data_IF_695362026038
#
_entry.id   IF_695362026038
#
_cell.length_a   1.000
_cell.length_b   1.000
_cell.length_c   1.000
_cell.angle_alpha   90.00
_cell.angle_beta   90.00
_cell.angle_gamma   90.00
#
_symmetry.space_group_name_H-M   'P 1'
#
loop_
_entity.id
_entity.type
_entity.pdbx_description
1 polymer ?
#
# COMPACT_ATOMS: atom_id res chain seq x y z
N UNK A 1 -21.49 41.82 -75.37
CA UNK A 1 -22.42 41.85 -75.68
C UNK A 1 -23.16 40.63 -74.64
N UNK A 2 -23.75 41.05 -73.64
CA UNK A 2 -25.07 40.52 -73.70
C UNK A 2 -25.60 39.55 -74.08
N UNK A 3 -26.63 38.57 -72.97
CA UNK A 3 -27.71 38.61 -72.15
C UNK A 3 -27.63 37.08 -71.24
N UNK A 4 -27.84 37.47 -69.93
CA UNK A 4 -28.63 36.71 -69.00
C UNK A 4 -30.08 36.25 -69.53
N UNK A 5 -30.61 35.63 -68.80
CA UNK A 5 -31.64 35.69 -67.66
C UNK A 5 -31.34 34.48 -66.61
N UNK A 6 -30.92 34.57 -65.31
CA UNK A 6 -31.84 35.04 -64.08
C UNK A 6 -33.45 33.64 -63.84
N UNK A 7 -33.33 33.19 -63.15
CA UNK A 7 -33.92 33.07 -61.62
C UNK A 7 -33.83 32.09 -60.78
N UNK A 8 -33.43 32.12 -59.41
CA UNK A 8 -33.41 31.81 -58.06
C UNK A 8 -34.93 30.93 -57.61
N UNK A 9 -35.38 30.65 -56.49
CA UNK A 9 -34.81 30.21 -55.00
C UNK A 9 -35.07 29.05 -54.54
N UNK A 10 -34.75 28.18 -53.49
CA UNK A 10 -35.59 27.86 -52.90
C UNK A 10 -34.56 27.95 -51.07
N UNK A 11 -34.81 28.62 -50.20
CA UNK A 11 -34.50 28.94 -48.54
C UNK A 11 -33.96 27.44 -48.25
N UNK A 12 -33.07 27.35 -47.21
CA UNK A 12 -33.11 26.77 -45.86
C UNK A 12 -32.30 27.54 -44.94
N UNK A 13 -32.97 28.64 -44.59
CA UNK A 13 -32.37 29.15 -43.21
C UNK A 13 -32.52 28.43 -42.07
N UNK A 14 -31.34 28.32 -41.43
CA UNK A 14 -31.28 28.07 -39.57
C UNK A 14 -29.94 28.10 -39.45
N UNK A 15 -29.54 28.94 -39.15
CA UNK A 15 -28.46 30.03 -37.82
C UNK A 15 -28.86 29.47 -36.33
N UNK A 16 -28.35 29.34 -35.71
CA UNK A 16 -28.62 29.57 -34.16
C UNK A 16 -26.84 28.65 -33.77
N UNK A 17 -26.31 29.63 -33.07
CA UNK A 17 -24.61 29.32 -32.20
C UNK A 17 -25.67 28.52 -30.79
N UNK A 18 -24.52 28.97 -29.87
CA UNK A 18 -23.53 28.27 -29.80
C UNK A 18 -23.28 26.82 -28.99
N UNK A 19 -21.96 26.22 -28.59
CA UNK A 19 -21.81 25.47 -27.56
C UNK A 19 -22.29 25.50 -26.11
N UNK A 20 -22.85 24.82 -25.51
CA UNK A 20 -22.71 24.37 -23.83
C UNK A 20 -21.44 23.68 -23.27
N UNK A 21 -20.75 23.54 -22.37
CA UNK A 21 -20.18 23.13 -21.61
C UNK A 21 -20.72 21.42 -21.67
N UNK A 22 -19.73 20.61 -21.26
CA UNK A 22 -19.82 19.43 -20.60
C UNK A 22 -20.12 19.79 -19.79
N UNK A 23 -21.10 19.63 -19.01
CA UNK A 23 -21.30 19.25 -17.58
C UNK A 23 -20.59 18.33 -16.31
N UNK A 24 -19.76 18.85 -15.41
CA UNK A 24 -18.94 18.31 -14.70
C UNK A 24 -19.44 17.01 -14.29
N UNK A 25 -19.09 15.47 -14.39
CA UNK A 25 -18.53 14.84 -12.68
C UNK A 25 -19.28 14.32 -11.88
N UNK A 26 -20.49 13.99 -12.06
CA UNK A 26 -21.92 13.55 -10.88
C UNK A 26 -21.76 12.06 -11.02
N UNK A 27 -21.07 11.10 -12.04
CA UNK A 27 -21.25 10.10 -11.89
C UNK A 27 -19.86 9.21 -11.60
N UNK A 28 -19.14 9.67 -10.93
CA UNK A 28 -17.39 9.14 -10.51
C UNK A 28 -18.09 9.10 -9.30
N UNK A 29 -18.30 9.70 -8.55
CA UNK A 29 -18.26 9.78 -6.79
C UNK A 29 -19.64 8.58 -6.67
N UNK A 30 -20.64 8.70 -7.37
CA UNK A 30 -21.65 7.49 -7.08
C UNK A 30 -21.34 5.90 -7.08
N UNK A 31 -20.20 5.74 -8.36
CA UNK A 31 -19.64 4.60 -8.52
C UNK A 31 -18.50 4.29 -7.58
N UNK A 32 -17.98 4.83 -7.03
CA UNK A 32 -16.64 4.90 -6.08
C UNK A 32 -17.53 4.64 -4.47
N UNK A 33 -18.47 5.53 -4.31
CA UNK A 33 -19.56 4.67 -3.43
C UNK A 33 -20.13 4.09 -3.39
N UNK A 34 -20.79 3.44 -3.91
CA UNK A 34 -21.33 1.65 -3.97
C UNK A 34 -20.26 0.76 -4.27
N UNK A 35 -18.80 1.09 -4.45
CA UNK A 35 -17.62 0.20 -4.53
C UNK A 35 -16.99 0.25 -3.52
N UNK A 36 -17.08 1.58 -2.41
CA UNK A 36 -17.01 1.43 -0.85
C UNK A 36 -17.45 0.38 -0.44
N UNK A 37 -18.71 0.41 -0.23
CA UNK A 37 -19.64 -0.55 0.30
C UNK A 37 -20.07 -2.24 0.06
N UNK A 38 -19.12 -1.98 -1.36
CA UNK A 38 -19.04 -3.49 -1.65
C UNK A 38 -17.51 -4.46 -1.01
N UNK A 39 -16.72 -3.75 -1.07
CA UNK A 39 -15.62 -3.69 -0.66
C UNK A 39 -15.26 -3.56 1.32
N UNK A 40 -16.38 -3.22 1.63
CA UNK A 40 -16.40 -3.18 3.26
C UNK A 40 -16.95 -4.45 3.49
N UNK A 41 -18.20 -5.04 2.82
CA UNK A 41 -18.95 -6.06 3.13
C UNK A 41 -18.48 -7.73 2.72
N UNK A 42 -17.32 -7.76 1.91
CA UNK A 42 -16.08 -8.53 1.26
C UNK A 42 -15.24 -8.45 2.56
N UNK A 43 -14.29 -7.58 3.18
CA UNK A 43 -13.82 -7.42 3.77
C UNK A 43 -14.62 -7.99 5.80
N UNK A 44 -16.16 -7.67 5.82
CA UNK A 44 -16.33 -8.14 6.97
C UNK A 44 -16.66 -9.47 6.87
N UNK A 45 -17.40 -10.53 5.71
CA UNK A 45 -17.61 -11.57 5.41
C UNK A 45 -16.36 -11.80 5.61
N UNK A 46 -15.25 -11.78 5.23
CA UNK A 46 -14.09 -12.56 5.15
C UNK A 46 -13.22 -13.13 6.48
N UNK A 47 -13.49 -11.46 7.63
CA UNK A 47 -13.37 -11.34 8.65
C UNK A 47 -13.90 -12.05 9.83
N UNK A 48 -15.31 -12.34 8.87
CA UNK A 48 -16.05 -13.45 10.23
C UNK A 48 -16.25 -14.62 9.63
N UNK A 49 -15.48 -14.91 8.48
CA UNK A 49 -15.29 -16.63 8.54
C UNK A 49 -16.39 -17.45 7.34
N UNK A 50 -16.96 -16.10 6.47
CA UNK A 50 -18.31 -16.35 5.74
C UNK A 50 -17.36 -17.59 4.46
N UNK A 51 -18.81 -18.32 4.54
CA UNK A 51 -17.67 -19.59 2.68
C UNK A 51 -18.39 -18.43 1.80
N UNK A 52 -19.32 -17.90 1.91
CA UNK A 52 -19.60 -17.28 0.50
C UNK A 52 -19.08 -16.62 0.00
N UNK A 53 -18.16 -16.11 0.58
CA UNK A 53 -16.88 -15.47 -0.49
C UNK A 53 -16.04 -16.41 -1.71
N UNK A 54 -16.21 -17.67 -1.35
CA UNK A 54 -15.37 -18.72 -1.86
C UNK A 54 -14.08 -18.60 -1.37
N UNK A 55 -13.31 -19.26 -2.06
CA UNK A 55 -11.57 -19.64 -1.60
C UNK A 55 -11.42 -17.95 -1.48
N UNK A 56 -10.63 -17.92 -0.81
CA UNK A 56 -9.93 -16.66 -0.93
C UNK A 56 -8.70 -15.66 -2.25
N UNK A 57 -7.62 -17.11 -2.67
CA UNK A 57 -7.24 -17.34 -3.76
C UNK A 57 -7.51 -16.78 -5.33
N UNK A 58 -9.11 -17.59 -5.39
CA UNK A 58 -9.91 -17.07 -6.31
C UNK A 58 -10.46 -15.71 -6.55
N UNK A 59 -10.91 -15.07 -4.82
CA UNK A 59 -11.38 -13.71 -4.75
C UNK A 59 -10.37 -12.68 -5.55
N UNK A 60 -9.42 -12.71 -4.93
CA UNK A 60 -8.47 -12.22 -5.39
C UNK A 60 -7.54 -12.03 -6.56
N UNK A 61 -7.48 -13.29 -7.63
CA UNK A 61 -7.33 -13.06 -8.93
C UNK A 61 -8.35 -12.90 -9.87
N UNK A 62 -9.53 -12.67 -9.51
CA UNK A 62 -10.74 -12.25 -10.10
C UNK A 62 -11.16 -10.67 -9.82
N UNK A 63 -10.73 -10.33 -8.79
CA UNK A 63 -10.44 -9.21 -8.34
C UNK A 63 -9.06 -8.12 -8.75
N UNK A 64 -8.13 -8.87 -9.08
CA UNK A 64 -7.12 -8.75 -9.82
C UNK A 64 -7.16 -8.42 -11.46
N UNK A 65 -8.04 -9.55 -11.85
CA UNK A 65 -8.11 -9.35 -13.32
C UNK A 65 -9.04 -7.83 -13.72
N UNK A 66 -9.55 -7.59 -13.17
CA UNK A 66 -10.94 -6.17 -13.42
C UNK A 66 -9.63 -5.21 -14.10
N UNK A 67 -9.85 -4.37 -14.84
CA UNK A 67 -9.22 -2.74 -14.87
C UNK A 67 -9.22 -2.07 -13.79
N UNK A 68 -8.02 -1.75 -13.05
CA UNK A 68 -8.08 -1.13 -11.93
C UNK A 68 -8.05 -2.27 -10.53
N UNK A 69 -7.97 -3.49 -11.18
CA UNK A 69 -8.00 -4.94 -10.07
C UNK A 69 -6.61 -4.82 -8.88
N UNK A 70 -5.30 -4.51 -9.33
CA UNK A 70 -4.21 -4.17 -8.78
C UNK A 70 -4.57 -3.18 -7.55
N UNK A 71 -5.34 -1.83 -8.04
CA UNK A 71 -5.44 -0.98 -6.95
C UNK A 71 -6.31 -1.52 -6.24
N UNK A 72 -7.57 -1.88 -6.72
CA UNK A 72 -8.66 -2.89 -5.58
C UNK A 72 -7.77 -3.61 -4.45
N UNK A 73 -7.14 -4.85 -4.92
CA UNK A 73 -6.41 -5.30 -3.85
C UNK A 73 -5.67 -4.69 -3.07
N UNK A 74 -4.93 -3.87 -3.46
CA UNK A 74 -4.09 -2.71 -2.63
C UNK A 74 -5.14 -1.98 -1.46
N UNK A 75 -6.14 -1.34 -1.58
CA UNK A 75 -7.40 -0.96 -1.33
C UNK A 75 -7.93 -1.67 -0.82
N UNK A 76 -7.67 -2.88 -0.77
CA UNK A 76 -8.71 -4.27 0.33
C UNK A 76 -7.28 -4.66 1.22
N UNK A 77 -6.33 -4.79 0.87
CA UNK A 77 -5.37 -4.81 1.86
C UNK A 77 -5.30 -3.84 3.26
N UNK A 78 -5.48 -3.24 2.71
CA UNK A 78 -5.30 -1.29 3.39
C UNK A 78 -5.91 -1.35 4.21
N UNK A 79 -7.80 -1.70 4.26
CA UNK A 79 -8.93 -1.57 4.59
C UNK A 79 -8.83 -2.87 5.49
N UNK A 80 -8.76 -4.08 5.40
CA UNK A 80 -8.63 -4.74 5.95
C UNK A 80 -7.10 -4.61 7.15
N UNK A 81 -6.41 -3.95 6.79
CA UNK A 81 -5.41 -3.81 8.08
C UNK A 81 -6.43 -2.82 9.09
N UNK A 82 -6.91 -2.01 8.50
CA UNK A 82 -7.82 -0.51 9.37
C UNK A 82 -8.73 -1.41 10.01
N UNK A 83 -9.79 -2.52 10.12
CA UNK A 83 -10.34 -2.76 10.18
C UNK A 83 -9.82 -4.08 11.29
N UNK A 84 -8.42 -4.57 11.35
CA UNK A 84 -7.71 -5.71 12.57
C UNK A 84 -7.09 -4.01 13.19
N UNK A 85 -6.94 -2.81 13.27
CA UNK A 85 -6.67 -1.92 14.11
C UNK A 85 -7.59 -1.79 14.96
N UNK A 86 -8.73 -1.76 14.70
CA UNK A 86 -10.03 -1.55 15.00
C UNK A 86 -10.48 -2.73 16.12
N UNK A 87 -10.17 -3.91 15.67
CA UNK A 87 -10.94 -4.70 16.53
C UNK A 87 -10.67 -4.47 18.13
N UNK A 88 -11.81 -5.96 18.34
CA UNK A 88 -11.82 -6.20 19.69
C UNK A 88 -10.47 -7.40 20.09
N UNK A 89 -9.95 -7.24 21.25
CA UNK A 89 -8.88 -8.16 22.04
C UNK A 89 -8.43 -9.25 21.64
N UNK A 90 -9.82 -10.04 21.43
CA UNK A 90 -10.41 -11.46 21.40
C UNK A 90 -10.88 -11.86 20.09
N UNK A 91 -11.09 -10.51 19.25
CA UNK A 91 -11.46 -11.19 17.67
C UNK A 91 -9.98 -12.07 16.86
N UNK A 92 -10.75 -12.81 16.39
CA UNK A 92 -9.75 -13.81 15.42
C UNK A 92 -9.53 -13.16 14.21
N UNK A 93 -10.00 -11.76 14.29
CA UNK A 93 -9.46 -11.28 12.76
C UNK A 93 -7.95 -10.55 12.61
N UNK A 94 -7.44 -10.84 13.44
CA UNK A 94 -5.73 -10.31 12.88
C UNK A 94 -5.17 -12.29 12.22
N UNK A 95 -5.14 -13.13 12.59
CA UNK A 95 -4.68 -14.58 11.91
C UNK A 95 -5.51 -14.70 10.63
N UNK A 96 -6.89 -13.75 10.92
CA UNK A 96 -7.66 -14.23 9.18
C UNK A 96 -7.15 -13.35 8.25
N UNK A 97 -6.69 -12.10 9.10
CA UNK A 97 -6.72 -10.79 7.99
C UNK A 97 -4.95 -11.20 7.36
N UNK A 98 -4.02 -11.92 8.04
CA UNK A 98 -3.04 -12.45 7.59
C UNK A 98 -2.77 -13.57 6.38
N UNK A 99 -3.76 -14.58 6.80
CA UNK A 99 -4.12 -15.90 5.92
C UNK A 99 -4.50 -15.09 4.58
N UNK A 100 -4.94 -13.67 4.74
CA UNK A 100 -5.63 -13.15 3.44
C UNK A 100 -4.35 -12.31 2.84
N UNK A 101 -3.01 -12.09 3.55
CA UNK A 101 -2.43 -10.99 2.89
C UNK A 101 -1.50 -12.11 2.71
N UNK A 102 -1.40 -13.58 2.74
CA UNK A 102 -0.97 -14.48 2.57
C UNK A 102 -0.76 -15.25 1.49
N UNK A 103 -2.01 -15.29 1.05
CA UNK A 103 -3.03 -15.81 -0.13
C UNK A 103 -2.62 -14.77 -1.20
N UNK A 104 -2.62 -12.93 -0.89
CA UNK A 104 -2.18 -12.11 -1.79
C UNK A 104 -0.37 -12.09 -2.42
N UNK A 105 0.01 -12.44 -1.48
CA UNK A 105 1.45 -13.19 -1.67
C UNK A 105 1.97 -14.49 -3.13
N UNK A 106 0.64 -14.94 -2.89
CA UNK A 106 0.95 -16.40 -3.37
C UNK A 106 -0.08 -16.36 -4.75
N UNK A 107 -0.79 -15.15 -4.75
CA UNK A 107 -1.46 -15.31 -6.00
C UNK A 107 -1.09 -14.54 -7.08
N UNK A 108 0.77 -14.53 -7.12
CA UNK A 108 1.52 -13.76 -7.95
C UNK A 108 0.99 -12.51 -8.68
N UNK A 109 0.07 -11.94 -7.71
CA UNK A 109 -0.18 -10.62 -8.56
C UNK A 109 0.80 -9.66 -8.96
N UNK A 110 0.20 -8.37 -9.48
CA UNK A 110 1.40 -7.62 -9.98
C UNK A 110 1.62 -6.60 -8.86
N UNK A 111 3.00 -6.49 -8.59
CA UNK A 111 3.50 -5.72 -7.36
C UNK A 111 2.25 -4.52 -6.45
N UNK A 112 2.29 -3.39 -6.99
CA UNK A 112 1.18 -2.75 -7.37
C UNK A 112 -0.20 -3.06 -6.49
N UNK A 113 -0.21 -4.31 -6.15
CA UNK A 113 -1.55 -4.87 -5.55
C UNK A 113 -1.13 -5.16 -4.34
N UNK A 114 0.18 -5.11 -3.65
CA UNK A 114 0.79 -5.57 -2.48
C UNK A 114 0.94 -4.10 -1.58
N UNK A 115 0.60 -2.95 -2.15
CA UNK A 115 1.23 -1.53 -1.72
C UNK A 115 0.43 -1.06 -0.30
N UNK A 116 -0.48 -1.51 -0.09
CA UNK A 116 -1.92 -1.44 0.97
C UNK A 116 -1.64 -2.19 2.13
N UNK A 117 -0.54 -3.06 1.87
CA UNK A 117 0.16 -4.05 3.08
C UNK A 117 0.80 -3.60 4.10
N UNK A 118 1.69 -2.11 3.46
CA UNK A 118 2.27 -1.34 4.57
C UNK A 118 1.40 -0.90 5.81
N UNK A 119 -0.22 -0.77 5.55
CA UNK A 119 -0.73 -0.28 6.60
C UNK A 119 -1.19 -1.55 7.80
N UNK A 120 -0.67 -2.64 7.93
CA UNK A 120 -0.52 -3.48 8.50
C UNK A 120 0.84 -2.98 9.70
N UNK A 121 1.53 -2.33 9.22
CA UNK A 121 2.81 -1.41 10.12
C UNK A 121 1.72 -0.81 11.48
N UNK A 122 0.34 -0.83 11.86
CA UNK A 122 -0.11 -0.08 12.65
C UNK A 122 -1.17 -0.97 13.36
N UNK A 123 -1.02 -2.48 13.02
CA UNK A 123 -2.25 -3.75 13.38
C UNK A 123 -0.88 -4.01 14.67
N UNK A 124 -1.16 -3.56 15.94
CA UNK A 124 -0.26 -3.81 17.07
C UNK A 124 -1.18 -5.37 17.32
N UNK A 125 -1.63 -5.78 17.14
CA UNK A 125 -2.52 -6.85 17.32
C UNK A 125 -2.37 -8.09 16.52
N UNK A 126 -1.60 -7.93 15.08
CA UNK A 126 -1.02 -9.20 14.35
C UNK A 126 0.18 -9.54 15.24
N UNK A 127 0.20 -10.54 15.07
CA UNK A 127 1.98 -11.49 15.57
C UNK A 127 2.58 -11.16 14.72
N UNK A 128 3.57 -10.54 16.05
CA UNK A 128 5.24 -9.69 15.02
C UNK A 128 5.98 -10.79 14.32
N UNK A 129 5.70 -11.90 14.41
CA UNK A 129 6.51 -13.02 13.70
C UNK A 129 6.31 -13.01 12.40
N UNK A 130 4.74 -12.95 12.67
CA UNK A 130 3.86 -13.11 11.28
C UNK A 130 4.09 -11.79 10.42
N UNK A 131 3.85 -10.43 10.83
CA UNK A 131 4.00 -9.50 10.38
C UNK A 131 5.19 -9.31 9.64
N UNK A 132 6.25 -9.68 10.51
CA UNK A 132 7.72 -9.56 10.23
C UNK A 132 8.05 -10.49 8.73
N UNK A 133 7.68 -11.72 8.47
CA UNK A 133 7.54 -12.63 6.97
C UNK A 133 6.43 -11.84 6.27
N UNK A 134 5.84 -11.73 6.85
CA UNK A 134 4.51 -11.36 5.51
C UNK A 134 5.56 -9.56 4.90
N UNK A 135 5.65 -8.86 5.75
CA UNK A 135 6.10 -7.95 5.25
C UNK A 135 7.33 -7.89 4.46
N UNK A 136 8.54 -8.94 4.94
CA UNK A 136 9.24 -8.81 4.03
C UNK A 136 9.56 -9.69 2.78
N UNK A 137 8.15 -10.32 2.37
CA UNK A 137 7.96 -11.28 1.30
C UNK A 137 7.50 -9.83 0.47
N UNK A 138 6.49 -8.76 0.90
CA UNK A 138 6.19 -7.91 0.67
C UNK A 138 7.10 -7.16 0.22
N UNK A 139 7.99 -6.66 0.68
CA UNK A 139 8.97 -5.27 0.35
C UNK A 139 10.14 -5.57 -0.93
N UNK A 140 10.43 -7.64 -0.44
CA UNK A 140 10.67 -8.03 -1.90
C UNK A 140 10.41 -8.17 -3.53
N UNK A 141 9.11 -7.98 -3.02
CA UNK A 141 8.16 -7.53 -4.56
C UNK A 141 7.93 -6.41 -5.14
N UNK A 142 7.33 -5.67 -3.61
CA UNK A 142 7.24 -4.23 -4.15
C UNK A 142 7.38 -3.29 -2.72
N UNK A 143 8.54 -2.84 -3.23
CA UNK A 143 9.48 -1.52 -2.02
C UNK A 143 8.75 -0.47 -1.41
N UNK A 144 7.48 -0.05 -2.70
CA UNK A 144 6.74 0.68 -2.39
C UNK A 144 5.36 0.58 -1.61
N UNK A 145 5.37 0.16 -0.72
CA UNK A 145 4.29 0.28 0.68
C UNK A 145 3.65 2.26 0.92
N UNK A 146 2.72 1.88 1.36
CA UNK A 146 1.73 2.61 2.41
C UNK A 146 2.52 3.15 3.62
N UNK A 147 2.57 3.70 4.02
CA UNK A 147 3.18 4.12 5.25
C UNK A 147 4.33 3.63 5.59
N UNK A 148 5.46 4.18 4.89
CA UNK A 148 6.75 3.09 5.18
C UNK A 148 7.47 3.59 6.38
N UNK A 149 7.25 5.07 6.74
CA UNK A 149 7.79 5.39 8.05
C UNK A 149 7.32 4.57 8.86
N UNK A 150 6.00 4.21 9.28
CA UNK A 150 5.32 3.20 10.56
C UNK A 150 6.04 1.41 10.08
N UNK A 151 6.22 1.16 9.04
CA UNK A 151 6.35 -0.32 8.30
C UNK A 151 8.13 0.23 9.36
N UNK A 152 8.98 1.23 9.08
CA UNK A 152 10.66 1.61 9.59
C UNK A 152 10.12 1.62 11.08
N UNK A 153 9.18 1.93 11.72
CA UNK A 153 8.77 2.04 13.16
C UNK A 153 8.71 0.67 13.93
N UNK A 154 7.60 0.54 13.53
CA UNK A 154 7.61 -0.98 13.76
C UNK A 154 8.65 -2.23 13.63
N UNK A 155 9.18 -2.27 12.57
CA UNK A 155 10.56 -2.86 12.75
C UNK A 155 11.42 -2.35 13.67
N UNK A 156 11.54 -1.16 13.93
CA UNK A 156 12.43 -0.64 15.02
C UNK A 156 12.11 -1.19 16.04
N UNK A 157 11.24 -2.24 16.79
CA UNK A 157 10.82 -2.51 17.81
C UNK A 157 11.35 -4.11 18.07
N UNK A 158 12.08 -4.48 16.93
CA UNK A 158 12.69 -5.68 17.14
C UNK A 158 14.37 -5.74 16.69
N UNK A 159 14.92 -5.19 16.94
CA UNK A 159 16.54 -5.56 17.28
C UNK A 159 17.36 -6.69 17.47
N UNK A 160 16.79 -7.98 17.55
CA UNK A 160 17.41 -8.84 17.59
C UNK A 160 17.07 -9.76 16.11
N UNK A 161 15.82 -9.45 15.63
CA UNK A 161 15.63 -9.85 14.03
C UNK A 161 16.30 -9.41 13.13
N UNK A 162 17.18 -10.07 12.03
CA UNK A 162 17.57 -10.10 11.08
C UNK A 162 16.60 -9.79 9.52
N UNK A 163 15.29 -10.31 9.99
CA UNK A 163 14.13 -9.70 9.30
C UNK A 163 13.68 -8.32 9.05
N UNK A 164 13.80 -7.95 10.65
CA UNK A 164 13.36 -6.31 10.74
C UNK A 164 14.53 -5.15 10.09
N UNK A 165 15.54 -6.24 10.42
CA UNK A 165 17.04 -5.11 9.62
C UNK A 165 16.91 -5.06 8.09
N UNK A 166 16.84 -6.13 7.80
CA UNK A 166 16.25 -5.52 6.04
C UNK A 166 14.89 -5.13 5.71
N UNK A 167 13.56 -5.40 6.65
CA UNK A 167 12.73 -4.30 6.42
C UNK A 167 13.38 -3.08 6.52
N UNK A 168 13.88 -2.24 7.46
CA UNK A 168 14.06 -1.29 7.71
C UNK A 168 15.15 -0.68 6.71
N UNK A 169 16.02 -1.53 6.10
CA UNK A 169 17.09 -1.62 4.96
C UNK A 169 16.23 -0.90 3.73
N UNK A 170 15.31 -2.06 3.38
CA UNK A 170 14.38 -1.88 2.30
C UNK A 170 13.53 -0.25 2.29
N UNK A 171 12.85 0.33 4.09
CA UNK A 171 11.90 1.35 3.75
C UNK A 171 13.06 2.58 3.73
N UNK A 172 14.68 2.63 4.19
CA UNK A 172 15.18 3.58 3.88
C UNK A 172 15.70 3.90 2.49
N UNK A 173 15.12 2.85 1.15
CA UNK A 173 15.14 3.13 -0.43
C UNK A 173 13.39 4.11 -0.90
N UNK A 174 12.75 4.31 0.54
CA UNK A 174 11.12 4.79 -0.04
C UNK A 174 11.50 6.04 -0.21
N UNK A 175 10.71 6.23 -1.56
CA UNK A 175 10.27 7.67 -1.95
C UNK A 175 9.51 8.55 -1.42
N UNK A 176 9.48 8.76 -0.20
CA UNK A 176 8.70 9.95 0.76
C UNK A 176 9.61 11.64 0.98
N UNK A 177 8.40 11.87 1.09
CA UNK A 177 8.61 13.52 1.51
C UNK A 177 9.67 13.72 2.11
N UNK A 178 10.65 14.85 2.60
CA UNK A 178 11.59 15.06 3.59
C UNK A 178 11.04 14.65 5.28
N UNK A 179 9.86 14.72 5.46
CA UNK A 179 10.05 14.69 7.00
C UNK A 179 9.50 13.17 7.45
N UNK A 180 8.64 12.20 6.68
CA UNK A 180 9.26 10.87 6.52
C UNK A 180 9.81 10.46 6.12
N UNK A 181 11.05 10.92 5.40
CA UNK A 181 12.40 9.95 4.78
C UNK A 181 13.44 10.81 6.52
N UNK A 182 12.51 11.18 7.06
CA UNK A 182 13.92 11.71 8.73
C UNK A 182 13.38 10.68 9.39
N UNK A 183 11.91 10.87 9.15
CA UNK A 183 11.63 9.33 10.24
C UNK A 183 12.05 8.22 10.36
N UNK A 184 12.03 7.58 8.76
CA UNK A 184 12.85 6.34 8.53
C UNK A 184 14.15 6.49 8.94
N UNK A 185 15.09 7.42 8.28
CA UNK A 185 16.41 7.26 9.12
C UNK A 185 16.84 7.33 10.21
N UNK A 186 15.72 7.95 11.11
CA UNK A 186 15.75 7.71 12.43
C UNK A 186 15.20 6.38 13.78
N UNK A 187 14.57 5.70 12.83
CA UNK A 187 13.81 4.48 12.99
C UNK A 187 15.09 3.19 12.72
N UNK A 188 15.73 3.83 11.80
CA UNK A 188 16.75 2.73 11.27
C UNK A 188 17.75 2.54 11.93
N UNK A 189 18.02 3.62 12.04
CA UNK A 189 19.80 4.09 13.02
C UNK A 189 19.41 3.48 14.57
N UNK A 190 18.39 3.84 15.00
CA UNK A 190 18.18 3.16 16.38
C UNK A 190 17.98 1.65 16.03
N UNK A 191 17.04 1.08 15.55
CA UNK A 191 17.62 -0.11 15.28
C UNK A 191 19.24 -0.74 15.01
N UNK A 192 19.69 -0.30 14.02
CA UNK A 192 21.02 -0.50 13.83
C UNK A 192 21.74 -0.17 15.13
N UNK A 193 21.46 0.72 15.93
CA UNK A 193 22.17 0.75 16.71
C UNK A 193 22.08 0.13 18.40
N UNK A 194 20.25 -0.62 18.47
CA UNK A 194 20.34 -1.41 19.52
C UNK A 194 20.42 -2.91 18.67
N UNK A 195 20.50 -3.42 17.63
CA UNK A 195 20.66 -4.40 17.15
C UNK A 195 21.63 -5.48 17.67
N UNK A 196 21.39 -6.46 18.19
CA UNK A 196 22.16 -7.70 18.50
C UNK A 196 22.26 -8.95 17.64
N UNK A 197 21.72 -8.54 16.31
CA UNK A 197 22.11 -9.36 15.48
C UNK A 197 23.47 -8.67 14.35
N UNK A 198 24.33 -8.77 15.02
CA UNK A 198 25.41 -8.47 14.52
C UNK A 198 26.04 -10.02 13.63
N UNK A 199 26.92 -9.10 12.12
CA UNK A 199 27.41 -10.41 11.43
C UNK A 199 26.56 -10.99 10.63
N UNK A 200 25.38 -10.53 10.71
CA UNK A 200 23.76 -11.36 9.54
C UNK A 200 24.04 -10.51 8.52
N UNK A 201 23.55 -10.95 7.39
CA UNK A 201 23.19 -10.10 5.98
C UNK A 201 22.19 -8.86 6.24
N UNK A 202 21.41 -9.21 7.40
CA UNK A 202 20.22 -8.33 7.67
C UNK A 202 21.13 -6.98 7.81
N UNK A 203 22.09 -6.86 9.31
CA UNK A 203 22.91 -6.02 10.11
C UNK A 203 23.93 -5.27 8.38
N UNK A 204 24.12 -6.27 7.97
CA UNK A 204 25.30 -5.22 7.02
C UNK A 204 24.49 -4.87 5.52
N UNK A 205 23.18 -5.43 5.35
CA UNK A 205 22.27 -4.37 4.03
C UNK A 205 21.50 -3.57 4.88
N UNK A 206 21.65 -3.18 6.22
CA UNK A 206 21.29 -2.36 6.96
C UNK A 206 22.26 -1.22 7.13
N UNK A 207 23.38 -1.38 7.14
CA UNK A 207 24.48 -0.83 7.29
C UNK A 207 24.58 0.08 5.94
N UNK A 208 25.17 -0.76 5.06
CA UNK A 208 24.94 0.09 3.81
C UNK A 208 23.69 0.54 3.45
N UNK A 209 22.35 0.36 3.79
CA UNK A 209 21.78 1.35 3.23
C UNK A 209 21.69 2.64 4.17
N UNK A 210 22.31 2.59 5.52
CA UNK A 210 22.22 3.98 6.14
C UNK A 210 23.20 4.73 5.53
N UNK A 211 24.25 4.69 5.08
CA UNK A 211 25.29 4.83 4.49
C UNK A 211 24.41 5.77 2.96
N UNK A 212 24.70 4.67 2.28
CA UNK A 212 23.53 5.40 1.15
C UNK A 212 22.76 7.05 1.59
N UNK A 213 21.99 6.48 2.82
CA UNK A 213 21.07 7.43 2.97
C UNK A 213 21.49 8.56 3.62
N UNK A 214 22.95 9.18 3.96
CA UNK A 214 23.65 9.68 4.86
C UNK A 214 23.28 9.82 6.04
N UNK A 215 22.84 8.31 6.90
CA UNK A 215 22.05 8.21 8.15
C UNK A 215 22.87 7.64 9.11
N UNK A 216 24.01 6.96 8.40
CA UNK A 216 24.87 6.42 9.49
C UNK A 216 25.74 6.61 10.74
N UNK A 217 25.71 8.25 10.28
CA UNK A 217 26.46 9.08 11.78
C UNK A 217 25.50 9.00 13.17
N UNK A 218 24.09 9.08 12.42
CA UNK A 218 23.03 8.75 13.48
C UNK A 218 23.09 7.68 14.96
N UNK A 219 23.47 6.39 13.92
CA UNK A 219 23.44 5.44 14.66
C UNK A 219 24.58 4.95 15.23
N UNK A 220 25.96 5.88 15.52
CA UNK A 220 26.66 5.73 16.22
C UNK A 220 26.42 6.84 17.21
N UNK A 221 25.68 7.63 17.04
CA UNK A 221 26.32 8.94 18.30
C UNK A 221 24.99 8.21 19.55
N UNK A 222 24.02 7.60 19.35
CA UNK A 222 23.54 6.69 20.87
C UNK A 222 24.26 5.60 21.46
N UNK A 223 25.19 5.45 20.83
CA UNK A 223 25.85 3.69 21.71
C UNK A 223 25.75 4.87 23.14
N UNK A 224 25.99 3.91 24.37
CA UNK A 224 26.17 4.66 25.88
C UNK A 224 27.79 4.46 25.90
N UNK A 225 28.24 5.52 26.22
CA UNK A 225 30.00 6.12 26.31
C UNK A 225 30.36 4.34 27.21
N UNK A 226 30.90 3.45 26.54
CA UNK A 226 30.99 2.07 26.85
C UNK A 226 32.45 2.35 28.67
N UNK A 227 32.15 1.79 29.62
CA UNK A 227 32.71 1.57 30.75
C UNK A 227 34.29 2.30 30.87
#
# INVERSE_FOLDING_TARGET
MRTGPRRTPTSSTRSTLPGGPPLPGCCTGARTAASWRVLDKIIRSFLDGSEALGPAPALLTELAAQDGGPQAVSELLSRLAQAVIRCEETSPWPGRAAALWRCALEAQLKPAALTGAGRFAYADRLDDAAWLDLTARTVTLQPKLEVPYAVAERAARHPDSAVALLIAAAMLGAQVDVFHRQEIQGHAARLFAQSTAEGTAGYEQLRIALINAGAIEAAYKDLPAGP
#
